data_IF_674295954142
#
_entry.id   IF_674295954142
#
_cell.length_a   1.000
_cell.length_b   1.000
_cell.length_c   1.000
_cell.angle_alpha   90.00
_cell.angle_beta   90.00
_cell.angle_gamma   90.00
#
_symmetry.space_group_name_H-M   'P 1'
#
loop_
_entity.id
_entity.type
_entity.pdbx_description
1 polymer ?
#
# COMPACT_ATOMS: atom_id res chain seq x y z
N UNK A 1 26.94 28.47 5.85
CA UNK A 1 26.41 27.44 5.37
C UNK A 1 27.09 26.20 5.99
N UNK A 2 28.55 26.02 5.85
CA UNK A 2 29.41 25.23 6.38
C UNK A 2 29.44 24.70 7.69
N UNK A 3 29.75 25.76 8.40
CA UNK A 3 30.14 25.78 9.55
C UNK A 3 28.86 25.72 10.29
N UNK A 4 27.69 25.89 9.59
CA UNK A 4 26.23 25.83 10.56
C UNK A 4 26.00 24.37 10.37
N UNK A 5 26.04 23.36 9.24
CA UNK A 5 26.31 22.26 8.86
C UNK A 5 27.08 21.36 10.01
N UNK A 6 28.13 21.81 9.97
CA UNK A 6 29.05 21.36 11.17
C UNK A 6 28.61 21.30 12.66
N UNK A 7 28.00 22.27 12.78
CA UNK A 7 27.78 22.75 14.03
C UNK A 7 26.44 21.39 14.35
N UNK A 8 25.06 21.18 13.47
CA UNK A 8 24.74 20.86 12.98
C UNK A 8 24.67 19.10 13.29
N UNK A 9 26.08 18.86 12.73
CA UNK A 9 26.39 17.38 12.65
C UNK A 9 27.22 17.26 13.76
N UNK A 10 27.45 17.79 14.81
CA UNK A 10 28.11 17.50 15.95
C UNK A 10 26.99 17.34 17.00
N UNK A 11 26.06 18.43 17.13
CA UNK A 11 24.93 18.54 18.24
C UNK A 11 24.66 17.03 17.99
N UNK A 12 24.26 16.52 16.56
CA UNK A 12 23.13 15.78 16.84
C UNK A 12 24.35 14.49 16.26
N UNK A 13 25.14 13.74 16.76
CA UNK A 13 25.98 13.05 16.73
C UNK A 13 26.12 12.75 14.92
N UNK A 14 25.72 12.82 14.51
CA UNK A 14 25.86 12.58 12.69
C UNK A 14 26.58 12.94 12.10
N UNK A 15 27.42 12.05 10.95
CA UNK A 15 28.22 12.37 10.03
C UNK A 15 27.50 13.24 8.68
N UNK A 16 28.22 14.26 7.99
CA UNK A 16 27.85 14.93 7.28
C UNK A 16 27.12 13.74 6.20
N UNK A 17 26.19 14.18 5.43
CA UNK A 17 25.87 13.19 4.11
C UNK A 17 25.16 14.09 2.87
N UNK A 18 25.09 13.90 1.69
CA UNK A 18 25.03 14.80 0.69
C UNK A 18 23.37 14.81 0.56
N UNK A 19 23.09 16.03 0.21
CA UNK A 19 21.38 16.06 0.70
C UNK A 19 20.89 17.26 1.55
N UNK A 20 22.14 16.99 2.67
CA UNK A 20 22.07 18.06 4.07
C UNK A 20 22.53 19.49 3.34
N UNK A 21 22.77 20.09 2.73
CA UNK A 21 23.01 21.52 2.24
C UNK A 21 22.49 21.70 1.20
N UNK A 22 21.33 21.34 0.75
CA UNK A 22 20.34 21.20 0.27
C UNK A 22 19.23 21.50 1.03
N UNK A 23 18.58 20.36 1.50
CA UNK A 23 17.43 20.84 2.53
C UNK A 23 17.83 21.91 3.88
N UNK A 24 19.13 22.55 4.34
CA UNK A 24 19.46 23.48 5.27
C UNK A 24 19.50 24.89 3.90
N UNK A 25 19.53 25.10 2.99
CA UNK A 25 19.32 26.13 1.73
C UNK A 25 18.02 27.00 2.44
N UNK A 26 16.75 26.24 2.09
CA UNK A 26 15.65 27.20 2.53
C UNK A 26 15.60 27.68 4.17
N UNK A 27 16.25 27.20 4.96
CA UNK A 27 16.69 27.82 6.22
C UNK A 27 17.15 28.68 6.79
N UNK A 28 18.48 28.62 5.59
CA UNK A 28 19.48 29.67 5.23
C UNK A 28 18.92 31.20 4.28
N UNK A 29 17.51 30.86 3.66
CA UNK A 29 17.66 31.67 3.08
C UNK A 29 16.33 32.65 4.10
N UNK A 30 15.51 31.85 4.83
CA UNK A 30 14.78 32.59 6.12
C UNK A 30 15.63 33.25 7.30
N UNK A 31 16.77 32.54 7.11
CA UNK A 31 17.75 33.27 7.83
C UNK A 31 18.39 34.44 7.53
N UNK A 32 18.90 34.75 6.17
CA UNK A 32 19.08 36.08 5.41
C UNK A 32 17.67 37.18 5.02
N UNK A 33 16.53 36.58 5.66
CA UNK A 33 15.18 37.58 5.39
C UNK A 33 14.91 37.96 6.62
N UNK A 34 16.39 37.49 7.95
CA UNK A 34 16.10 38.25 8.91
C UNK A 34 15.39 37.13 10.47
N UNK A 35 15.19 36.30 10.27
CA UNK A 35 14.87 35.12 11.28
C UNK A 35 16.17 35.27 11.84
N UNK A 36 16.22 34.95 13.18
CA UNK A 36 16.96 34.62 14.20
C UNK A 36 17.66 33.37 13.93
N UNK A 37 18.97 32.92 13.88
CA UNK A 37 19.81 31.90 14.31
C UNK A 37 19.30 30.53 14.56
N UNK A 38 19.39 30.88 15.89
CA UNK A 38 18.52 29.78 17.09
C UNK A 38 17.15 29.60 16.50
N UNK A 39 16.06 30.45 15.95
CA UNK A 39 14.97 29.93 15.36
C UNK A 39 15.26 29.17 14.22
N UNK A 40 16.24 29.25 12.61
CA UNK A 40 16.06 28.94 11.87
C UNK A 40 17.05 27.37 11.67
N UNK A 41 17.90 27.01 13.01
CA UNK A 41 18.16 25.81 13.42
C UNK A 41 17.39 24.50 14.22
N UNK A 42 16.47 25.54 14.92
CA UNK A 42 15.48 24.58 15.60
C UNK A 42 14.37 24.31 14.21
N UNK A 43 13.87 25.38 13.20
CA UNK A 43 12.83 24.91 12.45
C UNK A 43 13.82 23.91 11.68
N UNK A 44 14.99 24.06 10.70
CA UNK A 44 15.82 22.99 10.21
C UNK A 44 15.80 21.56 10.77
N UNK A 45 15.79 21.76 11.78
CA UNK A 45 15.98 20.36 12.79
C UNK A 45 14.50 19.53 13.13
N UNK A 46 13.32 20.25 13.53
CA UNK A 46 12.16 20.12 13.31
C UNK A 46 11.83 19.49 11.84
N UNK A 47 12.08 19.78 10.85
CA UNK A 47 11.97 19.72 9.77
C UNK A 47 12.59 18.57 8.94
N UNK A 48 13.65 18.21 9.64
CA UNK A 48 14.61 17.10 9.20
C UNK A 48 14.04 15.57 10.27
N UNK A 49 13.33 15.92 11.48
CA UNK A 49 12.87 15.11 12.38
C UNK A 49 11.27 14.62 11.79
N UNK A 50 10.54 15.10 11.25
CA UNK A 50 9.48 15.48 11.15
C UNK A 50 8.77 14.98 9.51
N UNK A 51 9.94 15.19 8.62
CA UNK A 51 9.59 14.97 7.09
C UNK A 51 11.07 13.93 6.73
N UNK A 52 12.03 14.16 7.09
CA UNK A 52 13.26 13.15 7.27
C UNK A 52 13.80 12.15 7.70
N UNK A 53 12.78 11.60 8.98
CA UNK A 53 13.23 10.84 9.55
C UNK A 53 14.17 9.97 9.76
N UNK A 54 15.05 9.45 10.14
CA UNK A 54 16.45 8.92 9.47
C UNK A 54 16.50 8.72 8.50
N UNK A 55 16.52 9.67 7.56
CA UNK A 55 17.17 9.62 6.14
C UNK A 55 18.63 10.03 6.19
N UNK A 56 18.87 10.88 7.71
CA UNK A 56 20.71 11.19 7.72
C UNK A 56 21.69 10.53 8.78
N UNK A 57 20.71 9.91 9.31
CA UNK A 57 21.21 8.93 10.36
C UNK A 57 22.00 7.54 9.83
N UNK A 58 22.57 6.69 10.60
CA UNK A 58 23.90 5.63 10.59
C UNK A 58 22.45 4.83 9.72
N UNK A 59 21.75 4.18 9.64
CA UNK A 59 20.33 3.42 9.52
C UNK A 59 19.65 4.00 8.21
N UNK A 60 19.97 5.13 7.70
CA UNK A 60 19.47 5.81 6.10
C UNK A 60 19.05 4.61 5.48
N UNK A 61 19.85 3.37 5.11
CA UNK A 61 20.12 2.72 4.40
C UNK A 61 18.31 2.03 4.20
N UNK A 62 17.65 1.56 5.55
CA UNK A 62 16.66 1.00 5.79
C UNK A 62 16.11 1.85 5.73
N UNK A 63 15.45 2.96 5.81
CA UNK A 63 14.64 3.84 5.34
C UNK A 63 14.41 4.38 4.07
N UNK A 64 15.73 4.93 3.38
CA UNK A 64 15.40 5.33 2.07
C UNK A 64 15.10 4.03 1.02
N UNK A 65 15.55 2.32 1.40
CA UNK A 65 15.04 0.93 0.41
C UNK A 65 13.39 1.09 0.92
N UNK A 66 12.96 1.69 2.23
CA UNK A 66 11.73 1.30 2.90
C UNK A 66 10.46 2.07 1.76
N UNK A 67 11.14 3.48 1.60
CA UNK A 67 10.43 4.06 0.78
C UNK A 67 10.60 3.74 -0.49
N UNK A 68 11.38 3.08 -1.47
CA UNK A 68 11.67 2.53 -2.67
C UNK A 68 10.81 1.46 -2.90
N UNK A 69 10.09 0.84 -1.74
CA UNK A 69 9.68 -0.38 -2.03
C UNK A 69 8.00 -0.07 -1.66
N UNK A 70 7.81 1.12 -0.91
CA UNK A 70 6.55 1.47 -0.80
C UNK A 70 6.21 2.02 -2.26
N UNK A 71 6.85 3.04 -2.70
CA UNK A 71 6.93 3.45 -3.72
C UNK A 71 6.27 2.84 -4.73
N UNK A 72 7.36 1.65 -5.21
CA UNK A 72 6.88 0.46 -6.16
C UNK A 72 5.21 -0.02 -5.86
N UNK A 73 5.15 -0.44 -4.80
CA UNK A 73 3.81 -1.09 -4.38
C UNK A 73 2.65 0.14 -5.15
N UNK A 74 3.04 1.22 -4.27
CA UNK A 74 1.88 1.86 -4.77
C UNK A 74 2.10 2.56 -5.94
N UNK A 75 3.02 2.30 -7.12
CA UNK A 75 3.23 3.20 -8.23
C UNK A 75 2.43 1.74 -9.07
N UNK A 76 3.02 0.50 -8.81
CA UNK A 76 2.05 -0.63 -9.67
C UNK A 76 0.51 -0.54 -9.27
N UNK A 77 0.19 -0.16 -8.09
CA UNK A 77 -1.28 0.12 -7.79
C UNK A 77 -1.96 1.03 -8.44
N UNK A 78 -1.61 2.49 -8.39
CA UNK A 78 -2.01 3.42 -8.53
C UNK A 78 -1.94 3.67 -10.26
N UNK A 79 -0.57 3.60 -10.85
CA UNK A 79 0.08 4.16 -11.75
C UNK A 79 0.91 2.85 -12.99
N UNK A 80 -0.31 1.10 -13.00
CA UNK A 80 0.43 0.25 -13.28
C UNK A 80 1.31 0.72 -14.79
N UNK A 81 0.58 2.01 -15.90
CA UNK A 81 1.40 1.97 -17.05
C UNK A 81 2.66 2.28 -16.93
N UNK A 82 3.20 3.32 -16.00
CA UNK A 82 4.08 3.52 -15.51
C UNK A 82 5.16 2.87 -15.00
N UNK A 83 4.45 1.64 -13.87
CA UNK A 83 5.15 0.87 -13.11
C UNK A 83 5.64 0.01 -14.03
N UNK A 84 5.13 -0.97 -15.28
CA UNK A 84 5.38 -1.40 -16.57
C UNK A 84 6.48 -1.01 -17.11
N UNK A 85 6.06 0.65 -17.53
CA UNK A 85 7.16 1.06 -18.40
C UNK A 85 8.59 1.31 -17.88
N UNK A 86 8.85 1.37 -16.57
CA UNK A 86 9.99 1.01 -15.48
C UNK A 86 10.80 -0.02 -15.71
N UNK A 87 9.71 -1.13 -15.90
CA UNK A 87 9.89 -2.38 -15.53
C UNK A 87 10.58 -3.33 -17.16
N UNK A 88 9.95 -2.61 -18.15
CA UNK A 88 10.04 -2.99 -20.03
C UNK A 88 11.25 -2.66 -19.66
N UNK A 89 11.99 -1.17 -19.30
CA UNK A 89 12.87 -0.81 -19.46
C UNK A 89 14.42 -0.81 -18.74
N UNK A 90 14.09 -1.89 -17.33
CA UNK A 90 14.49 -1.93 -16.44
C UNK A 90 15.46 -0.98 -15.52
N UNK A 91 14.21 0.40 -15.16
CA UNK A 91 14.86 1.23 -14.77
C UNK A 91 14.31 0.85 -13.02
N UNK A 92 15.30 0.87 -12.33
CA UNK A 92 15.41 0.91 -11.14
C UNK A 92 14.77 2.26 -10.42
N UNK A 93 13.87 2.32 -9.58
CA UNK A 93 13.07 3.93 -9.22
C UNK A 93 14.12 4.40 -8.23
N UNK A 94 15.36 3.66 -7.62
CA UNK A 94 16.02 3.81 -6.75
C UNK A 94 17.26 4.92 -7.63
N UNK A 95 17.39 4.56 -9.01
CA UNK A 95 18.30 5.33 -10.05
C UNK A 95 17.48 6.78 -10.10
N UNK A 96 16.55 7.20 -9.74
CA UNK A 96 16.01 8.70 -9.89
C UNK A 96 15.33 9.13 -8.33
N UNK A 97 15.01 8.54 -7.88
CA UNK A 97 14.39 8.98 -6.34
C UNK A 97 14.95 9.07 -5.19
N UNK A 98 15.90 8.69 -5.16
CA UNK A 98 17.00 8.52 -3.92
C UNK A 98 17.38 10.25 -3.80
N UNK A 99 17.95 10.81 -4.97
CA UNK A 99 18.13 12.02 -4.69
C UNK A 99 16.28 13.17 -4.50
N UNK A 100 15.50 12.76 -4.80
CA UNK A 100 14.08 13.19 -4.30
C UNK A 100 13.82 13.11 -2.96
N UNK A 101 14.21 12.11 -2.92
CA UNK A 101 14.26 11.77 -0.79
C UNK A 101 15.03 12.30 -0.09
N UNK A 102 16.20 12.06 -0.75
CA UNK A 102 16.95 12.75 0.16
C UNK A 102 17.25 14.25 0.58
N UNK A 103 16.52 15.00 -0.29
CA UNK A 103 16.58 16.56 -0.63
C UNK A 103 15.03 17.03 -0.36
N UNK A 104 13.94 16.36 0.52
CA UNK A 104 12.52 16.17 0.16
C UNK A 104 12.07 17.54 -1.14
N UNK A 105 13.00 16.58 -2.63
CA UNK A 105 12.65 17.40 -3.75
C UNK A 105 12.69 18.59 -3.87
N UNK A 106 13.57 19.08 -2.97
CA UNK A 106 14.58 20.70 -2.90
C UNK A 106 15.30 20.82 -4.15
N UNK A 107 15.85 19.86 -4.59
CA UNK A 107 16.89 19.43 -5.60
C UNK A 107 16.02 19.65 -6.93
N UNK A 108 14.91 19.15 -7.49
CA UNK A 108 14.05 19.40 -8.31
C UNK A 108 13.20 20.82 -8.25
N UNK A 109 13.64 21.54 -7.21
CA UNK A 109 12.61 22.81 -7.55
C UNK A 109 14.05 23.98 -7.95
N UNK A 110 14.09 25.09 -8.69
CA UNK A 110 14.95 26.01 -9.05
C UNK A 110 14.80 27.28 -7.98
N UNK A 111 13.33 27.55 -7.52
CA UNK A 111 12.94 28.22 -6.90
C UNK A 111 12.64 28.11 -5.65
N UNK A 112 13.54 28.89 -4.78
CA UNK A 112 13.39 28.74 -3.17
C UNK A 112 11.67 28.98 -2.42
N UNK A 113 11.27 29.88 -3.56
CA UNK A 113 9.51 30.47 -3.00
C UNK A 113 8.90 28.78 -3.33
N UNK A 114 9.08 28.06 -4.28
CA UNK A 114 8.54 26.75 -4.62
C UNK A 114 8.71 25.86 -4.09
N UNK A 115 10.07 25.58 -3.18
CA UNK A 115 10.26 24.99 -2.24
C UNK A 115 9.49 25.06 -1.14
N UNK A 116 9.17 26.65 -0.25
CA UNK A 116 8.31 27.02 0.78
C UNK A 116 7.10 26.37 0.31
N UNK A 117 6.51 26.74 -1.07
CA UNK A 117 5.46 25.94 -0.92
C UNK A 117 4.75 24.46 -1.06
N UNK A 118 5.83 23.84 -1.80
CA UNK A 118 5.56 22.28 -1.65
C UNK A 118 6.17 22.12 0.15
N UNK A 119 6.91 22.22 0.45
CA UNK A 119 7.32 21.90 1.92
C UNK A 119 5.97 22.07 2.95
N UNK A 120 5.35 23.62 2.84
CA UNK A 120 3.89 24.28 3.23
C UNK A 120 3.10 22.72 2.92
N UNK A 121 3.12 22.40 1.88
CA UNK A 121 1.89 21.37 1.81
C UNK A 121 2.44 20.06 2.52
N UNK A 122 3.73 19.57 2.26
CA UNK A 122 4.11 18.15 3.07
C UNK A 122 3.61 18.14 4.71
N UNK A 123 4.50 19.76 5.06
CA UNK A 123 3.80 20.00 6.71
C UNK A 123 2.52 19.82 7.16
N UNK A 124 1.68 20.30 5.77
CA UNK A 124 0.14 20.46 6.29
C UNK A 124 -1.01 19.07 6.39
N UNK A 125 -0.30 18.29 5.57
CA UNK A 125 -0.62 16.92 4.98
C UNK A 125 -0.86 15.26 5.55
N UNK A 126 0.21 15.89 6.56
CA UNK A 126 0.39 14.87 8.17
C UNK A 126 0.47 13.43 7.92
N UNK A 127 0.06 12.67 6.89
CA UNK A 127 0.56 11.37 6.71
C UNK A 127 1.69 10.89 6.38
N UNK A 128 2.55 9.89 6.55
CA UNK A 128 4.17 9.51 6.11
C UNK A 128 4.15 9.27 5.19
N UNK A 129 3.21 8.47 4.32
CA UNK A 129 3.02 8.10 2.99
C UNK A 129 3.15 9.20 1.90
N UNK A 130 2.45 10.59 2.37
CA UNK A 130 1.82 11.52 1.34
C UNK A 130 3.22 12.28 1.35
N UNK A 131 4.62 12.07 1.19
CA UNK A 131 5.44 12.03 0.82
C UNK A 131 5.82 11.10 -0.25
N UNK A 132 5.70 10.11 -0.09
CA UNK A 132 5.87 9.02 -1.67
C UNK A 132 4.57 9.05 -2.37
N UNK A 133 3.38 9.40 -2.24
CA UNK A 133 2.18 10.35 -3.41
C UNK A 133 2.81 11.14 -4.05
N UNK A 134 3.32 12.25 -3.46
CA UNK A 134 3.96 13.15 -4.13
C UNK A 134 4.80 13.38 -4.95
N UNK A 135 5.87 12.31 -5.00
CA UNK A 135 6.69 11.66 -5.59
C UNK A 135 5.93 10.76 -7.14
N UNK A 136 5.16 10.09 -6.31
CA UNK A 136 4.35 9.46 -7.45
C UNK A 136 3.40 10.51 -8.04
N UNK A 137 2.46 11.28 -7.73
CA UNK A 137 1.96 12.39 -8.57
C UNK A 137 2.48 13.00 -9.50
N UNK A 138 4.32 13.37 -9.18
CA UNK A 138 5.19 14.38 -10.03
C UNK A 138 5.62 13.12 -11.11
N UNK A 139 5.61 11.81 -10.90
CA UNK A 139 5.59 10.95 -11.94
C UNK A 139 4.60 10.59 -12.52
N UNK A 140 3.05 10.62 -12.44
CA UNK A 140 2.49 10.47 -13.36
C UNK A 140 1.81 12.51 -13.77
N UNK A 141 2.73 13.29 -13.48
CA UNK A 141 2.52 13.82 -14.05
C UNK A 141 3.59 14.30 -15.23
N UNK A 142 4.74 13.89 -15.40
CA UNK A 142 5.63 14.03 -16.39
C UNK A 142 5.34 12.18 -16.97
N UNK A 143 4.69 11.71 -17.14
CA UNK A 143 4.71 10.28 -17.90
C UNK A 143 4.51 10.29 -19.33
N UNK A 144 3.97 11.35 -19.62
CA UNK A 144 3.78 11.22 -21.24
C UNK A 144 5.33 11.51 -21.96
N UNK A 145 5.47 12.63 -20.99
CA UNK A 145 7.19 12.74 -21.20
C UNK A 145 8.10 11.87 -21.29
N UNK A 146 7.95 10.90 -20.28
CA UNK A 146 9.08 10.19 -20.07
C UNK A 146 8.46 8.83 -21.16
N UNK A 147 7.30 8.64 -21.34
CA UNK A 147 6.65 7.33 -22.28
C UNK A 147 7.45 8.29 -23.69
N UNK A 148 7.81 9.18 -23.97
CA UNK A 148 8.60 9.54 -25.26
C UNK A 148 10.00 9.21 -25.66
N UNK A 149 10.47 8.58 -24.04
CA UNK A 149 11.87 8.44 -24.45
C UNK A 149 12.19 7.37 -24.78
N UNK A 150 13.49 7.34 -25.55
CA UNK A 150 13.95 5.45 -25.73
C UNK A 150 14.52 5.13 -24.54
N UNK A 151 14.81 3.89 -24.35
CA UNK A 151 14.99 3.11 -23.50
C UNK A 151 16.20 3.69 -23.24
N UNK A 152 17.37 4.26 -23.62
CA UNK A 152 18.28 4.91 -23.21
C UNK A 152 18.41 6.08 -22.53
N UNK A 153 17.42 6.41 -22.79
CA UNK A 153 17.26 8.01 -22.38
C UNK A 153 16.24 8.60 -20.79
N UNK A 154 15.44 7.65 -20.49
CA UNK A 154 14.16 7.60 -19.93
C UNK A 154 14.87 7.79 -18.28
N UNK A 155 16.04 7.46 -18.50
CA UNK A 155 16.84 7.63 -17.03
C UNK A 155 17.07 8.73 -16.51
N UNK A 156 17.94 9.11 -17.84
CA UNK A 156 18.53 10.62 -18.16
C UNK A 156 17.33 11.63 -17.67
N UNK A 157 15.77 11.45 -18.19
CA UNK A 157 14.92 12.49 -18.07
C UNK A 157 14.32 12.47 -16.93
N UNK A 158 14.40 11.34 -16.25
CA UNK A 158 13.65 11.00 -15.02
C UNK A 158 14.55 11.73 -13.88
N UNK A 159 15.87 11.81 -14.40
CA UNK A 159 16.91 12.21 -13.05
C UNK A 159 17.07 13.64 -13.47
N UNK A 160 16.58 14.32 -14.59
CA UNK A 160 16.60 15.37 -14.79
C UNK A 160 14.66 16.23 -14.50
N UNK A 161 13.95 15.78 -14.36
CA UNK A 161 12.65 16.46 -14.20
C UNK A 161 13.15 17.34 -13.07
N UNK A 162 12.11 18.57 -13.55
CA UNK A 162 12.50 19.81 -12.68
C UNK A 162 10.91 20.25 -12.42
N UNK A 163 10.35 20.93 -11.44
CA UNK A 163 9.50 21.95 -10.84
C UNK A 163 9.43 23.03 -10.55
N UNK A 164 9.19 23.89 -12.25
CA UNK A 164 9.55 25.31 -12.21
C UNK A 164 8.38 26.15 -11.92
N UNK A 165 7.08 25.56 -11.54
CA UNK A 165 5.90 26.65 -11.54
C UNK A 165 5.03 26.40 -10.34
N UNK A 166 4.49 26.88 -9.84
CA UNK A 166 3.33 26.92 -8.93
C UNK A 166 2.02 25.74 -9.21
N UNK A 167 2.12 25.86 -10.40
CA UNK A 167 0.90 24.93 -10.77
C UNK A 167 1.19 23.33 -10.95
N UNK A 168 2.22 22.89 -10.91
CA UNK A 168 2.67 21.51 -11.39
C UNK A 168 2.91 21.42 -9.41
N UNK A 169 3.33 22.20 -8.51
CA UNK A 169 3.09 22.07 -7.13
C UNK A 169 1.62 21.76 -6.74
N UNK A 170 0.64 22.71 -7.08
CA UNK A 170 -0.78 22.34 -6.23
C UNK A 170 -1.38 21.43 -7.70
N UNK A 171 -1.29 20.87 -8.30
CA UNK A 171 -1.22 19.94 -9.75
C UNK A 171 -0.68 18.45 -8.80
N UNK A 172 0.47 18.68 -8.11
CA UNK A 172 1.25 17.41 -7.31
C UNK A 172 0.63 17.12 -6.47
N UNK A 173 0.22 17.75 -5.35
CA UNK A 173 -0.85 17.95 -4.05
C UNK A 173 -2.49 17.64 -4.41
N UNK A 174 -3.07 18.25 -5.18
CA UNK A 174 -4.08 18.00 -5.41
C UNK A 174 -3.95 16.24 -5.46
N UNK A 175 -3.51 15.87 -6.91
CA UNK A 175 -3.21 14.50 -7.21
C UNK A 175 -2.96 13.70 -5.73
N UNK A 176 -1.82 13.85 -5.09
CA UNK A 176 -1.36 13.33 -4.01
C UNK A 176 -2.38 12.99 -2.93
N UNK A 177 -3.28 13.86 -2.58
CA UNK A 177 -4.84 14.25 -1.87
C UNK A 177 -5.86 12.89 -2.24
N UNK A 178 -6.26 12.58 -3.85
CA UNK A 178 -6.81 12.25 -4.53
C UNK A 178 -6.09 10.60 -3.94
N UNK A 179 -5.14 10.98 -4.62
CA UNK A 179 -4.52 9.13 -4.18
C UNK A 179 -4.84 8.57 -3.01
N UNK A 180 -4.65 9.88 -1.65
CA UNK A 180 -4.62 9.12 -0.68
C UNK A 180 -6.40 8.89 -0.02
N UNK A 181 -7.56 8.98 -0.71
CA UNK A 181 -8.50 8.99 -1.27
C UNK A 181 -8.99 7.37 -1.66
N UNK A 182 -8.08 7.27 -2.88
CA UNK A 182 -8.65 6.05 -3.37
C UNK A 182 -7.51 4.41 -3.15
N UNK A 183 -6.63 5.26 -1.78
CA UNK A 183 -6.22 3.61 -0.77
C UNK A 183 -7.51 3.23 -0.16
N UNK A 184 -7.54 1.97 -0.42
CA UNK A 184 -8.64 0.95 0.87
C UNK A 184 -8.29 1.13 1.85
N UNK A 185 -8.63 1.41 3.38
CA UNK A 185 -8.55 1.13 4.81
C UNK A 185 -7.07 -0.09 4.82
N UNK A 186 -7.70 -1.47 4.03
CA UNK A 186 -6.63 -2.50 3.86
C UNK A 186 -5.05 -1.78 3.61
N UNK A 187 -4.56 -1.40 3.23
CA UNK A 187 -3.68 -0.55 2.73
C UNK A 187 -3.00 0.45 3.53
N UNK A 188 -3.87 1.33 3.66
CA UNK A 188 -3.54 2.47 4.61
C UNK A 188 -2.84 1.32 6.30
N UNK A 189 -3.73 0.67 6.59
CA UNK A 189 -3.04 0.14 7.40
C UNK A 189 -1.82 -1.22 7.24
N UNK A 190 -1.92 -1.61 6.66
CA UNK A 190 -0.27 -2.14 5.87
C UNK A 190 0.83 -1.25 5.50
N UNK A 191 0.54 -0.07 5.39
CA UNK A 191 1.28 0.86 5.23
C UNK A 191 2.37 0.95 6.99
N UNK A 192 1.00 1.35 7.34
CA UNK A 192 1.42 1.64 8.86
C UNK A 192 2.13 1.11 9.74
N UNK A 193 1.55 -0.33 9.37
CA UNK A 193 2.56 -1.41 9.96
C UNK A 193 3.52 -1.54 9.19
N UNK A 194 4.02 -1.23 8.35
CA UNK A 194 5.32 -1.41 8.12
C UNK A 194 6.41 -0.07 8.65
N UNK A 195 5.55 1.16 8.78
CA UNK A 195 6.14 2.38 9.25
C UNK A 195 7.87 2.49 9.00
N UNK A 196 7.83 2.54 7.82
CA UNK A 196 8.88 2.55 7.09
C UNK A 196 10.00 3.72 7.35
N UNK A 197 9.91 4.78 8.61
CA UNK A 197 10.44 5.94 9.08
C UNK A 197 10.99 5.27 10.33
N UNK A 198 10.56 4.43 10.70
CA UNK A 198 11.25 3.67 11.87
C UNK A 198 12.01 2.30 11.70
N UNK A 199 13.70 2.86 11.69
CA UNK A 199 14.29 1.82 11.09
C UNK A 199 14.27 -0.09 12.05
N UNK A 200 14.31 0.47 13.19
CA UNK A 200 14.29 -1.02 14.25
C UNK A 200 12.84 -1.58 13.83
N UNK A 201 11.90 -0.89 13.34
CA UNK A 201 10.87 -1.83 12.74
C UNK A 201 10.95 -2.51 11.59
N UNK A 202 11.93 -1.41 10.59
CA UNK A 202 11.77 -2.52 9.17
C UNK A 202 13.09 -3.24 8.88
N UNK A 203 13.59 -3.48 10.07
CA UNK A 203 15.29 -4.25 9.70
C UNK A 203 14.06 -5.71 9.44
N UNK A 204 13.37 -5.81 10.68
CA UNK A 204 12.71 -7.10 10.69
C UNK A 204 11.84 -7.52 8.77
N UNK A 205 11.16 -5.96 8.64
CA UNK A 205 10.50 -6.68 7.62
C UNK A 205 10.57 -6.11 6.50
N UNK A 206 12.39 -5.84 5.85
CA UNK A 206 12.55 -5.52 4.47
C UNK A 206 12.44 -6.81 3.86
N UNK A 207 13.22 -7.48 4.16
CA UNK A 207 12.50 -8.61 3.22
C UNK A 207 11.25 -9.18 3.07
N UNK A 208 10.16 -9.09 4.34
CA UNK A 208 8.55 -9.36 3.62
C UNK A 208 7.91 -8.16 2.75
N UNK A 209 9.02 -6.84 3.28
CA UNK A 209 8.39 -5.58 1.99
C UNK A 209 9.04 -5.55 0.53
N UNK A 210 9.86 -6.43 0.25
CA UNK A 210 10.80 -6.92 -1.33
C UNK A 210 10.16 -8.17 -1.45
N UNK A 211 9.29 -8.97 -1.29
CA UNK A 211 8.77 -9.67 -1.99
C UNK A 211 7.47 -9.44 -1.54
N UNK A 212 7.02 -8.42 -1.71
CA UNK A 212 5.81 -7.65 -1.82
C UNK A 212 5.38 -7.36 -2.92
N UNK A 213 4.59 -8.45 -3.84
CA UNK A 213 4.08 -7.93 -4.97
C UNK A 213 2.63 -7.66 -5.33
N UNK A 214 2.27 -7.62 -4.13
CA UNK A 214 0.50 -7.01 -4.18
C UNK A 214 0.13 -6.45 -3.18
N UNK A 215 -0.92 -5.94 -2.93
CA UNK A 215 -1.74 -5.40 -2.01
C UNK A 215 -2.78 -6.53 -1.29
N UNK A 216 -3.37 -6.21 -0.30
CA UNK A 216 -3.90 -7.50 0.20
C UNK A 216 -5.44 -6.97 0.86
N UNK A 217 -6.20 -7.15 0.36
CA UNK A 217 -7.76 -6.29 1.05
C UNK A 217 -7.98 -7.59 2.06
N UNK A 218 -8.55 -6.74 3.12
CA UNK A 218 -9.32 -7.54 4.05
C UNK A 218 -10.96 -7.65 3.59
N UNK A 219 -11.35 -9.05 3.89
CA UNK A 219 -12.90 -9.40 4.02
C UNK A 219 -13.83 -7.98 4.69
N UNK A 220 -13.53 -7.68 5.96
CA UNK A 220 -14.39 -6.53 6.17
C UNK A 220 -14.60 -5.03 5.14
N UNK A 221 -13.63 -5.14 4.36
CA UNK A 221 -13.62 -4.08 3.65
C UNK A 221 -14.90 -4.26 2.17
N UNK A 222 -13.73 -5.68 1.51
CA UNK A 222 -14.47 -5.60 -0.05
C UNK A 222 -16.15 -6.12 0.36
N UNK A 223 -16.31 -6.91 1.79
CA UNK A 223 -17.61 -7.37 1.87
C UNK A 223 -18.67 -6.40 2.17
N UNK A 224 -18.62 -5.07 1.97
CA UNK A 224 -19.52 -4.24 1.96
C UNK A 224 -19.87 -3.51 0.90
N UNK A 225 -18.98 -3.85 -0.42
CA UNK A 225 -19.71 -3.57 -1.79
C UNK A 225 -20.59 -5.38 -2.10
N UNK A 226 -19.94 -6.27 -1.26
CA UNK A 226 -20.97 -7.72 -1.98
C UNK A 226 -22.06 -7.98 -1.05
N UNK A 227 -22.56 -7.01 0.43
CA UNK A 227 -23.56 -6.87 0.70
C UNK A 227 -24.40 -5.60 1.34
N UNK A 228 -24.45 -4.83 0.26
CA UNK A 228 -24.79 -3.59 0.48
C UNK A 228 -25.89 -2.70 1.45
N UNK A 229 -27.27 -4.00 1.20
CA UNK A 229 -27.75 -3.95 2.31
C UNK A 229 -27.68 -4.32 3.71
N UNK A 230 -26.15 -5.31 4.40
CA UNK A 230 -26.11 -5.07 5.44
C UNK A 230 -24.83 -4.38 6.09
N UNK A 231 -24.30 -3.25 5.21
CA UNK A 231 -23.46 -2.46 5.57
C UNK A 231 -23.58 -1.19 5.03
N UNK A 232 -22.73 -0.02 5.91
CA UNK A 232 -22.56 0.73 5.50
C UNK A 232 -22.23 0.95 4.13
N UNK A 233 -22.86 2.41 3.26
CA UNK A 233 -22.44 2.48 1.88
C UNK A 233 -20.85 2.82 1.69
N UNK A 234 -20.46 1.96 0.55
CA UNK A 234 -18.98 1.92 0.70
C UNK A 234 -18.49 2.63 0.00
N UNK A 235 -16.89 2.97 0.54
CA UNK A 235 -16.55 4.81 -0.02
C UNK A 235 -15.48 4.26 -1.16
N UNK A 236 -15.56 3.32 -1.25
CA UNK A 236 -14.64 2.46 -2.87
C UNK A 236 -15.09 1.90 -3.35
N UNK A 237 -15.84 1.49 -4.65
CA UNK A 237 -15.88 0.43 -5.10
C UNK A 237 -15.12 -0.53 -5.34
N UNK A 238 -15.40 -1.75 -4.59
CA UNK A 238 -14.47 -3.25 -4.63
C UNK A 238 -15.06 -4.27 -5.51
N UNK A 239 -14.51 -4.62 -6.46
CA UNK A 239 -14.89 -6.13 -6.95
C UNK A 239 -14.48 -6.78 -7.14
N UNK A 240 -14.63 -7.96 -6.27
CA UNK A 240 -14.17 -9.30 -5.85
C UNK A 240 -14.12 -10.15 -7.15
N UNK A 241 -13.14 -10.90 -7.59
CA UNK A 241 -13.04 -11.86 -8.25
C UNK A 241 -12.93 -12.90 -7.77
N UNK A 242 -13.53 -14.34 -7.19
CA UNK A 242 -13.53 -15.61 -7.09
C UNK A 242 -12.88 -15.94 -8.35
N UNK A 243 -11.67 -17.00 -8.23
CA UNK A 243 -10.77 -17.68 -9.38
C UNK A 243 -10.81 -18.92 -8.44
N UNK A 244 -11.75 -19.64 -7.97
CA UNK A 244 -11.78 -21.15 -7.18
C UNK A 244 -11.98 -21.95 -8.05
N UNK A 245 -11.70 -23.44 -7.72
CA UNK A 245 -11.73 -24.31 -8.74
C UNK A 245 -13.28 -24.10 -9.10
N UNK A 246 -13.63 -25.30 -10.00
CA UNK A 246 -15.54 -24.91 -10.64
C UNK A 246 -16.19 -26.03 -9.18
N UNK A 247 -15.71 -26.86 -9.02
CA UNK A 247 -16.19 -27.59 -8.03
C UNK A 247 -16.43 -26.86 -6.64
N UNK A 248 -15.51 -26.00 -6.26
CA UNK A 248 -15.47 -24.86 -5.11
C UNK A 248 -16.83 -24.12 -4.85
N UNK A 249 -16.51 -23.62 -6.61
CA UNK A 249 -17.56 -22.51 -6.69
C UNK A 249 -18.97 -23.08 -6.87
N UNK A 250 -19.33 -24.05 -7.32
CA UNK A 250 -20.75 -24.87 -7.22
C UNK A 250 -20.90 -25.32 -6.00
N UNK A 251 -20.00 -25.38 -4.97
CA UNK A 251 -20.51 -25.56 -3.22
C UNK A 251 -20.74 -24.15 -2.59
N UNK A 252 -20.63 -23.29 -3.18
CA UNK A 252 -20.77 -22.01 -2.78
C UNK A 252 -20.20 -20.21 -3.08
N UNK A 253 -20.76 -19.70 -3.63
CA UNK A 253 -20.12 -17.79 -3.83
C UNK A 253 -20.67 -16.94 -2.80
N UNK A 254 -19.86 -15.93 -2.93
CA UNK A 254 -20.14 -15.00 -2.58
C UNK A 254 -21.32 -13.90 -3.54
N UNK A 255 -22.45 -13.08 -2.98
CA UNK A 255 -22.82 -12.88 -4.14
C UNK A 255 -22.41 -11.37 -4.48
N UNK A 256 -22.51 -10.79 -5.86
CA UNK A 256 -21.75 -9.47 -6.05
C UNK A 256 -20.65 -9.76 -6.54
N UNK A 257 -20.08 -10.54 -6.25
CA UNK A 257 -18.77 -11.28 -6.88
C UNK A 257 -18.73 -11.71 -8.53
N UNK A 258 -17.78 -11.55 -9.26
CA UNK A 258 -17.18 -12.10 -10.27
C UNK A 258 -16.87 -13.23 -10.26
N UNK A 259 -17.10 -14.39 -11.08
CA UNK A 259 -16.60 -15.79 -11.05
C UNK A 259 -15.38 -15.90 -12.08
N UNK A 260 -14.34 -16.87 -12.04
CA UNK A 260 -13.13 -16.50 -13.21
C UNK A 260 -12.65 -18.13 -12.52
N UNK A 261 -13.31 -19.42 -12.90
CA UNK A 261 -12.60 -20.82 -12.53
C UNK A 261 -11.49 -20.93 -12.78
N UNK A 262 -10.44 -21.04 -11.67
CA UNK A 262 -8.63 -21.82 -12.51
C UNK A 262 -8.92 -22.04 -13.53
N UNK A 263 -9.86 -23.55 -14.07
CA UNK A 263 -9.43 -24.04 -14.87
C UNK A 263 -9.58 -23.67 -16.46
N UNK A 264 -10.26 -22.47 -16.68
CA UNK A 264 -10.58 -21.39 -17.15
C UNK A 264 -8.69 -20.40 -17.89
N UNK A 265 -7.95 -20.41 -17.07
CA UNK A 265 -6.91 -19.82 -16.61
C UNK A 265 -6.15 -20.87 -17.58
N UNK A 266 -5.68 -21.57 -18.46
CA UNK A 266 -5.61 -22.26 -19.27
C UNK A 266 -5.84 -22.05 -20.87
N UNK A 267 -6.81 -20.85 -21.01
CA UNK A 267 -7.08 -20.75 -22.46
C UNK A 267 -7.14 -19.00 -22.18
N UNK A 268 -6.07 -18.47 -23.15
CA UNK A 268 -5.86 -17.05 -23.16
C UNK A 268 -7.31 -16.56 -23.54
N UNK A 269 -7.86 -16.93 -24.66
CA UNK A 269 -9.26 -16.30 -25.16
C UNK A 269 -10.19 -16.03 -24.32
N UNK A 270 -10.02 -16.80 -23.34
CA UNK A 270 -11.25 -17.18 -22.04
C UNK A 270 -10.98 -15.65 -20.81
N UNK A 271 -9.30 -15.62 -20.99
CA UNK A 271 -9.26 -15.03 -19.62
C UNK A 271 -9.46 -13.41 -20.55
N UNK A 272 -8.71 -13.47 -21.95
CA UNK A 272 -9.09 -11.85 -22.32
C UNK A 272 -10.49 -11.41 -22.78
N UNK A 273 -11.73 -12.87 -23.03
CA UNK A 273 -13.02 -12.02 -23.11
C UNK A 273 -13.59 -11.94 -21.84
N UNK A 274 -13.14 -12.47 -20.92
CA UNK A 274 -13.17 -12.06 -19.28
C UNK A 274 -12.98 -10.63 -19.00
N UNK A 275 -11.76 -10.29 -19.13
CA UNK A 275 -11.23 -8.75 -18.22
C UNK A 275 -11.56 -7.94 -19.52
N UNK A 276 -12.27 -7.90 -20.93
CA UNK A 276 -12.67 -7.36 -21.51
C UNK A 276 -13.86 -6.33 -21.19
N UNK A 277 -14.50 -7.51 -20.38
CA UNK A 277 -16.37 -7.14 -19.39
C UNK A 277 -15.65 -6.18 -18.66
N UNK A 278 -14.50 -5.75 -17.95
CA UNK A 278 -14.51 -5.00 -17.03
C UNK A 278 -13.54 -3.87 -17.51
N UNK A 279 -13.52 -3.52 -19.02
CA UNK A 279 -12.69 -2.27 -19.23
C UNK A 279 -13.07 -1.02 -18.95
N UNK A 280 -14.66 -1.09 -18.85
CA UNK A 280 -15.52 0.62 -18.42
C UNK A 280 -15.24 0.65 -17.22
N UNK A 281 -14.88 -0.14 -16.21
CA UNK A 281 -14.67 -0.23 -14.40
C UNK A 281 -12.97 0.37 -14.80
N UNK A 282 -12.14 0.56 -15.27
CA UNK A 282 -10.45 0.55 -15.78
C UNK A 282 -10.43 2.07 -14.95
N UNK A 283 -10.00 1.80 -13.46
CA UNK A 283 -9.95 3.41 -12.63
C UNK A 283 -10.74 3.71 -12.21
N UNK A 284 -11.69 2.94 -12.33
CA UNK A 284 -13.05 3.52 -10.78
C UNK A 284 -13.66 2.04 -10.02
N UNK A 285 -13.01 1.32 -10.18
CA UNK A 285 -13.04 0.01 -9.05
C UNK A 285 -11.91 -0.64 -9.02
N UNK A 286 -11.83 -1.03 -7.85
CA UNK A 286 -11.00 -1.20 -6.72
C UNK A 286 -11.05 -3.34 -7.35
N UNK A 287 -9.89 -4.13 -8.13
CA UNK A 287 -10.30 -5.26 -8.29
C UNK A 287 -9.86 -6.48 -6.75
N UNK A 288 -10.08 -6.75 -6.70
CA UNK A 288 -10.23 -7.97 -5.40
C UNK A 288 -9.73 -9.10 -6.15
N UNK A 289 -8.57 -10.10 -6.13
CA UNK A 289 -8.84 -11.64 -6.46
C UNK A 289 -8.65 -12.34 -5.43
N UNK A 290 -9.53 -13.44 -5.39
CA UNK A 290 -9.58 -14.32 -4.53
C UNK A 290 -9.46 -15.76 -4.58
N UNK A 291 -8.19 -16.47 -4.66
CA UNK A 291 -7.85 -18.15 -4.39
C UNK A 291 -9.13 -18.47 -3.23
N UNK A 292 -8.99 -20.30 -3.19
CA UNK A 292 -8.87 -20.79 -2.16
C UNK A 292 -8.19 -20.60 -0.61
N UNK A 293 -7.13 -20.22 -1.25
CA UNK A 293 -6.15 -19.31 -0.22
C UNK A 293 -5.86 -18.05 -0.42
N UNK A 294 -4.52 -17.77 0.37
CA UNK A 294 -3.93 -16.70 -0.03
C UNK A 294 -3.39 -16.91 -1.24
N UNK A 295 -3.46 -15.92 -2.24
CA UNK A 295 -2.53 -15.89 -3.83
C UNK A 295 -1.00 -15.60 -3.66
N UNK A 296 -0.51 -15.78 -4.14
CA UNK A 296 1.28 -15.64 -4.14
C UNK A 296 1.61 -16.00 -5.89
N UNK A 297 2.72 -15.10 -5.76
CA UNK A 297 3.69 -15.73 -7.16
C UNK A 297 3.55 -16.84 -8.04
N UNK A 298 3.16 -17.73 -6.95
CA UNK A 298 3.81 -19.79 -7.71
C UNK A 298 2.30 -20.17 -7.65
N UNK A 299 0.86 -19.35 -6.99
CA UNK A 299 -0.60 -20.02 -7.47
C UNK A 299 -0.90 -19.36 -8.72
N UNK A 300 -1.77 -20.90 -8.93
CA UNK A 300 -2.74 -20.57 -10.22
C UNK A 300 -3.11 -19.05 -10.34
N UNK A 301 -3.61 -18.50 -9.44
CA UNK A 301 -4.50 -17.36 -9.13
C UNK A 301 -3.33 -15.52 -9.73
N UNK A 302 -2.40 -16.28 -9.44
CA UNK A 302 -1.67 -15.17 -10.34
C UNK A 302 -1.43 -15.15 -11.57
N UNK A 303 -2.33 -15.60 -12.41
CA UNK A 303 -1.88 -15.50 -14.00
C UNK A 303 -3.02 -14.77 -13.86
N UNK A 304 -3.90 -14.87 -13.56
CA UNK A 304 -5.29 -13.90 -13.61
C UNK A 304 -4.72 -12.56 -13.29
N UNK A 305 -4.16 -12.24 -12.29
CA UNK A 305 -3.52 -11.23 -11.81
C UNK A 305 -2.70 -10.58 -12.98
N UNK A 306 -1.45 -11.30 -13.25
CA UNK A 306 -0.78 -10.89 -14.02
C UNK A 306 -1.46 -10.46 -15.40
N UNK A 307 -2.44 -11.03 -15.60
CA UNK A 307 -3.62 -10.89 -16.88
C UNK A 307 -4.32 -9.32 -17.30
N UNK A 308 -4.78 -9.11 -15.43
CA UNK A 308 -4.85 -7.56 -15.00
C UNK A 308 -3.97 -6.91 -15.54
N UNK A 309 -3.21 -7.01 -14.95
CA UNK A 309 -1.63 -6.34 -14.78
C UNK A 309 -0.95 -5.42 -15.87
N UNK A 310 -1.42 -6.64 -16.73
CA UNK A 310 -0.26 -6.25 -18.10
C UNK A 310 -1.23 -5.55 -18.93
N UNK A 311 -3.07 -5.54 -18.85
CA UNK A 311 -3.43 -4.36 -19.34
C UNK A 311 -3.48 -3.23 -18.67
N UNK A 312 -2.73 -2.68 -18.17
CA UNK A 312 -2.47 -1.67 -16.90
C UNK A 312 -3.89 -1.72 -16.45
N UNK A 313 -4.28 -2.39 -15.73
CA UNK A 313 -5.92 -2.20 -14.81
C UNK A 313 -5.22 -1.58 -13.29
N UNK A 314 -5.59 -0.71 -13.26
CA UNK A 314 -5.01 0.09 -11.43
C UNK A 314 -5.99 -0.70 -10.68
N UNK A 315 -5.18 -0.25 -9.40
CA UNK A 315 -6.42 -1.04 -7.90
C UNK A 315 -6.45 -2.34 -8.02
N UNK A 316 -5.31 -3.07 -8.63
CA UNK A 316 -5.43 -4.45 -8.63
C UNK A 316 -4.74 -5.02 -7.15
N UNK A 317 -5.68 -5.90 -6.29
CA UNK A 317 -5.03 -6.61 -5.27
C UNK A 317 -5.60 -7.67 -5.18
N UNK A 318 -5.02 -8.73 -3.96
CA UNK A 318 -5.82 -9.80 -3.84
C UNK A 318 -6.89 -9.84 -2.12
N UNK A 319 -7.39 -10.86 -1.96
CA UNK A 319 -8.23 -11.02 -0.80
C UNK A 319 -7.65 -11.60 0.11
N UNK A 320 -6.97 -10.97 1.46
CA UNK A 320 -5.87 -11.46 2.48
C UNK A 320 -6.98 -12.81 2.77
N UNK A 321 -6.15 -13.81 2.93
CA UNK A 321 -6.49 -14.99 3.41
C UNK A 321 -7.42 -16.33 2.01
N UNK A 322 -7.44 -15.46 1.26
CA UNK A 322 -8.19 -16.20 0.16
C UNK A 322 -9.98 -16.35 0.65
N UNK A 323 -10.26 -17.27 0.30
CA UNK A 323 -11.67 -17.60 0.81
C UNK A 323 -11.80 -17.95 1.72
N UNK A 324 -10.73 -19.18 2.55
CA UNK A 324 -11.04 -19.04 3.99
C UNK A 324 -11.14 -18.12 5.04
N UNK A 325 -10.68 -17.57 4.86
CA UNK A 325 -10.65 -16.33 5.60
C UNK A 325 -11.95 -15.49 5.07
N UNK A 326 -12.28 -15.41 4.13
CA UNK A 326 -13.81 -14.70 3.77
C UNK A 326 -14.72 -15.33 4.04
N UNK A 327 -14.49 -16.95 4.33
CA UNK A 327 -16.20 -17.28 4.87
C UNK A 327 -15.92 -17.81 5.83
N UNK A 328 -14.96 -17.40 6.68
CA UNK A 328 -15.11 -17.22 8.23
C UNK A 328 -15.74 -15.96 8.70
N UNK A 329 -15.08 -14.88 7.81
CA UNK A 329 -15.79 -13.84 8.49
C UNK A 329 -17.32 -13.41 8.02
N UNK A 330 -17.67 -14.05 6.97
CA UNK A 330 -19.54 -14.37 6.41
C UNK A 330 -20.21 -15.07 7.12
N UNK A 331 -19.57 -16.11 7.89
CA UNK A 331 -20.25 -16.60 8.80
C UNK A 331 -19.95 -15.94 10.08
N UNK A 332 -19.22 -15.49 10.65
CA UNK A 332 -19.53 -14.20 11.97
C UNK A 332 -20.54 -13.70 12.10
N UNK A 333 -20.39 -13.10 10.89
CA UNK A 333 -21.50 -12.08 10.25
C UNK A 333 -22.86 -12.38 10.11
N UNK A 334 -23.21 -13.75 10.46
CA UNK A 334 -24.38 -14.94 9.27
C UNK A 334 -24.61 -13.95 7.93
N UNK A 335 -23.74 -13.77 6.96
CA UNK A 335 -23.65 -13.38 6.07
C UNK A 335 -24.00 -14.52 4.85
N UNK A 336 -24.99 -14.45 4.07
CA UNK A 336 -25.43 -15.67 2.92
C UNK A 336 -24.36 -15.76 1.92
N UNK A 337 -23.99 -17.09 1.91
CA UNK A 337 -23.29 -17.30 0.80
C UNK A 337 -24.22 -18.26 -0.14
N UNK A 338 -23.76 -17.97 -1.44
CA UNK A 338 -25.03 -17.74 -2.59
C UNK A 338 -24.81 -19.60 -2.89
N UNK A 339 -25.58 -20.25 -2.55
CA UNK A 339 -25.96 -21.93 -3.30
C UNK A 339 -24.96 -22.31 -2.58
N UNK A 340 -24.68 -22.39 -1.05
CA UNK A 340 -23.82 -22.96 -0.13
C UNK A 340 -24.10 -24.06 0.19
N UNK A 341 -23.49 -25.43 -0.14
CA UNK A 341 -23.87 -26.40 0.24
C UNK A 341 -22.19 -26.99 1.10
N UNK A 342 -23.11 -27.26 2.38
CA UNK A 342 -22.51 -27.29 3.64
C UNK A 342 -21.57 -28.50 3.93
N UNK A 343 -22.07 -29.71 3.07
CA UNK A 343 -21.84 -30.87 3.09
C UNK A 343 -20.31 -30.99 1.95
N UNK A 344 -20.24 -30.27 0.69
CA UNK A 344 -19.12 -29.89 -0.18
C UNK A 344 -18.34 -29.13 -0.01
N UNK A 345 -18.48 -28.15 0.72
CA UNK A 345 -17.60 -26.84 1.44
C UNK A 345 -16.84 -27.33 1.92
N UNK A 346 -15.38 -27.22 1.57
CA UNK A 346 -14.49 -27.72 1.83
C UNK A 346 -13.89 -27.07 3.64
N UNK A 347 -14.26 -25.16 3.51
CA UNK A 347 -14.61 -24.61 5.03
C UNK A 347 -15.18 -25.42 5.89
N UNK A 348 -16.35 -25.48 5.90
CA UNK A 348 -17.54 -26.16 6.63
C UNK A 348 -16.91 -27.80 7.03
N UNK A 349 -16.46 -28.48 6.05
CA UNK A 349 -15.69 -30.27 6.01
C UNK A 349 -14.70 -29.75 7.21
N UNK A 350 -13.55 -28.74 6.59
CA UNK A 350 -12.51 -29.03 7.84
C UNK A 350 -13.15 -28.28 9.44
N UNK A 351 -13.58 -27.05 9.34
CA UNK A 351 -14.38 -27.13 10.73
C UNK A 351 -14.96 -28.27 11.41
N UNK A 352 -15.98 -28.83 10.69
CA UNK A 352 -16.53 -29.68 11.31
C UNK A 352 -15.41 -31.53 11.75
N UNK A 353 -14.84 -31.69 11.30
CA UNK A 353 -13.50 -32.62 11.74
C UNK A 353 -13.05 -31.83 12.45
N UNK A 354 -12.54 -30.55 12.67
CA UNK A 354 -11.89 -30.01 13.97
C UNK A 354 -12.84 -30.44 15.06
N UNK A 355 -14.15 -30.29 14.82
CA UNK A 355 -15.09 -29.92 16.10
C UNK A 355 -15.27 -31.80 16.62
N UNK A 356 -14.63 -32.65 15.88
CA UNK A 356 -15.25 -33.99 15.71
C UNK A 356 -13.76 -34.26 16.48
N UNK A 357 -12.35 -34.02 16.31
CA UNK A 357 -11.42 -34.33 16.79
C UNK A 357 -11.41 -34.26 18.12
N UNK A 358 -12.04 -32.11 18.49
CA UNK A 358 -12.21 -32.56 20.14
C UNK A 358 -13.74 -33.11 20.69
N UNK A 359 -14.49 -33.96 20.03
CA UNK A 359 -15.30 -34.31 20.79
C UNK A 359 -15.15 -36.11 20.99
N UNK A 360 -14.15 -36.48 20.20
CA UNK A 360 -13.14 -37.79 20.17
C UNK A 360 -12.15 -37.61 21.45
N UNK A 361 -12.30 -36.65 22.60
CA UNK A 361 -11.49 -36.60 23.15
C UNK A 361 -12.47 -36.60 24.70
N UNK A 362 -13.83 -36.59 24.31
CA UNK A 362 -14.09 -37.17 25.55
C UNK A 362 -15.30 -37.97 25.75
N UNK A 363 -15.34 -38.69 26.72
CA UNK A 363 -16.82 -39.74 27.11
C UNK A 363 -16.99 -39.29 28.36
N UNK A 364 -18.31 -40.23 28.73
CA UNK A 364 -19.76 -40.01 29.00
C UNK A 364 -20.44 -39.26 29.55
N UNK A 365 -21.13 -38.67 29.69
CA UNK A 365 -22.61 -37.93 31.18
C UNK A 365 -22.97 -37.23 30.95
N UNK A 366 -24.77 -37.13 30.79
CA UNK A 366 -25.51 -35.61 30.62
C UNK A 366 -25.29 -35.68 32.73
N UNK A 367 -25.15 -34.24 32.65
CA UNK A 367 -25.93 -33.03 33.31
C UNK A 367 -25.78 -31.53 33.26
N UNK A 368 -27.15 -31.61 33.98
CA UNK A 368 -27.64 -29.86 33.22
C UNK A 368 -26.44 -29.07 34.31
N UNK A 369 -25.92 -27.47 33.80
CA UNK A 369 -26.01 -26.43 34.88
C UNK A 369 -25.80 -25.08 34.15
N UNK A 370 -27.15 -24.74 33.89
CA UNK A 370 -26.94 -23.29 34.54
C UNK A 370 -26.57 -22.21 33.82
N UNK A 371 -26.89 -21.23 33.67
CA UNK A 371 -26.94 -19.34 32.96
C UNK A 371 -26.14 -18.99 34.23
N UNK A 372 -24.78 -18.48 33.95
CA UNK A 372 -23.76 -17.79 34.10
C UNK A 372 -23.82 -16.85 33.29
N UNK A 373 -23.66 -15.49 34.06
CA UNK A 373 -23.81 -13.79 33.39
C UNK A 373 -22.33 -13.72 32.56
N UNK A 374 -22.27 -13.26 31.45
CA UNK A 374 -21.35 -11.99 30.87
C UNK A 374 -20.85 -11.03 31.99
N UNK A 375 -19.49 -10.85 32.48
CA UNK A 375 -19.07 -9.30 32.33
C UNK A 375 -19.33 -8.44 31.52
N UNK A 376 -19.64 -7.25 32.66
CA UNK A 376 -19.37 -5.85 31.18
C UNK A 376 -18.11 -4.92 30.64
N UNK A 377 -18.53 -4.84 29.58
CA UNK A 377 -17.24 -3.79 29.18
C UNK A 377 -16.81 -3.01 29.87
N UNK A 378 -15.56 -3.20 30.57
CA UNK A 378 -14.37 -2.18 30.62
C UNK A 378 -12.82 -3.54 31.28
N UNK A 379 -12.15 -3.11 31.21
CA UNK A 379 -11.09 -4.21 30.78
C UNK A 379 -10.58 -5.26 29.69
N UNK A 380 -10.20 -4.43 28.32
CA UNK A 380 -9.29 -5.89 27.86
C UNK A 380 -7.92 -5.50 27.79
N UNK A 381 -7.42 -6.23 28.35
CA UNK A 381 -5.84 -6.14 28.07
C UNK A 381 -5.66 -7.31 26.46
N UNK A 382 -4.73 -5.73 26.10
CA UNK A 382 -3.96 -6.25 24.49
C UNK A 382 -3.00 -7.07 24.82
N UNK A 383 -2.24 -7.66 25.23
CA UNK A 383 -1.33 -8.90 25.92
C UNK A 383 -1.57 -10.03 24.90
N UNK A 384 -2.79 -10.26 23.92
CA UNK A 384 -2.61 -11.48 23.16
C UNK A 384 -2.41 -11.09 21.55
N UNK A 385 -1.73 -9.64 21.46
CA UNK A 385 -1.54 -9.55 20.25
C UNK A 385 0.44 -9.38 20.36
N UNK A 386 0.76 -9.91 21.01
CA UNK A 386 2.37 -10.05 20.55
C UNK A 386 3.04 -11.63 20.16
N UNK A 387 2.37 -12.30 19.62
CA UNK A 387 2.57 -13.30 18.97
C UNK A 387 2.42 -12.85 17.51
N UNK A 388 2.43 -12.00 16.89
CA UNK A 388 2.19 -11.52 15.46
C UNK A 388 3.48 -10.91 14.79
N UNK A 389 4.49 -11.56 15.44
CA UNK A 389 5.59 -10.79 14.13
C UNK A 389 6.38 -12.23 13.74
#
# INVERSE_FOLDING_TARGET
MKNIIKFYCQQMKIQYKQGLNEVLAPFMDLYKQGMPLNITLACFENFVNRILPNIFSDQALYTISGIFHVFKMLCQYLLPEVDQFLRNYRICPEYFLNAWIITALANKIRSIKLVFKLWQALLSNGSREFFVLLCLALMDIKKQEVFEQDSSQALVFLSMICIDTEEVIDLMVERAKVYTTLLPFSITMCLEAFNIYSPDSLIDKIDTLSSFFTFKILPEEFFKNLYPESFDFPKLSLLLIDCRPNSDLKSGYFPNSATFPIESLDDPGKIQDFIFRFEGLKGFSHFVIMGDKEIDEDSAGFRLFSSFYNRNFPFLSIAKGGFELAHEYARGKNLKIKNHITDTCKICLKNKKSFKKLGDFFWPGRKSMARQRLPSHQDQDYSQYKNWI
#
